data_IF_492485826435
#
_entry.id   IF_492485826435
#
_cell.length_a   1.000
_cell.length_b   1.000
_cell.length_c   1.000
_cell.angle_alpha   90.00
_cell.angle_beta   90.00
_cell.angle_gamma   90.00
#
_symmetry.space_group_name_H-M   'P 1'
#
loop_
_entity.id
_entity.type
_entity.pdbx_description
1 polymer ?
#
# COMPACT_ATOMS: atom_id res chain seq x y z
N UNK A 1 -4.32 -8.59 8.76
CA UNK A 1 -3.31 -9.85 8.00
C UNK A 1 -4.14 -10.75 7.09
N UNK A 2 -4.14 -10.91 5.95
CA UNK A 2 -4.89 -12.14 5.30
C UNK A 2 -4.19 -13.75 5.33
N UNK A 3 -4.96 -14.24 5.24
CA UNK A 3 -4.83 -15.30 5.88
C UNK A 3 -3.85 -16.37 4.43
N UNK A 4 -4.39 -16.19 3.43
CA UNK A 4 -4.19 -16.96 2.03
C UNK A 4 -4.04 -16.19 0.73
N UNK A 5 -3.51 -16.88 0.11
CA UNK A 5 -3.44 -15.85 -1.66
C UNK A 5 -5.04 -16.06 -2.12
N UNK A 6 -6.23 -17.18 -1.76
CA UNK A 6 -7.35 -16.77 -2.12
C UNK A 6 -7.75 -15.64 -1.22
N UNK A 7 -7.69 -15.83 0.27
CA UNK A 7 -8.65 -14.05 0.57
C UNK A 7 -7.89 -13.29 0.29
N UNK A 8 -6.73 -12.81 -0.07
CA UNK A 8 -5.98 -11.73 -0.73
C UNK A 8 -6.50 -11.41 -2.12
N UNK A 9 -7.03 -12.12 -3.31
CA UNK A 9 -7.44 -12.39 -4.25
C UNK A 9 -8.85 -11.25 -4.12
N UNK A 10 -9.60 -12.51 -3.86
CA UNK A 10 -10.71 -11.75 -3.65
C UNK A 10 -10.96 -10.25 -2.70
N UNK A 11 -10.52 -9.96 -1.41
CA UNK A 11 -10.24 -8.78 -0.94
C UNK A 11 -10.13 -7.73 -2.08
N UNK A 12 -9.04 -8.47 -2.78
CA UNK A 12 -8.21 -6.90 -4.28
C UNK A 12 -9.95 -7.12 -4.92
N UNK A 13 -10.37 -7.79 -5.73
CA UNK A 13 -11.41 -7.67 -6.27
C UNK A 13 -12.87 -7.29 -5.72
N UNK A 14 -12.91 -7.03 -4.34
CA UNK A 14 -13.56 -6.39 -3.77
C UNK A 14 -13.29 -4.80 -3.87
N UNK A 15 -12.33 -5.02 -3.61
CA UNK A 15 -12.31 -3.22 -3.02
C UNK A 15 -11.85 -3.14 -4.19
N UNK A 16 -11.24 -2.99 -5.20
CA UNK A 16 -10.75 -2.75 -6.56
C UNK A 16 -12.03 -2.26 -7.45
N UNK A 17 -13.22 -3.01 -7.61
CA UNK A 17 -15.16 -2.85 -7.54
C UNK A 17 -15.52 -1.65 -6.98
N UNK A 18 -15.17 -1.43 -5.61
CA UNK A 18 -15.26 -0.34 -4.53
C UNK A 18 -14.70 1.42 -4.86
N UNK A 19 -13.20 0.56 -5.47
CA UNK A 19 -12.06 1.99 -5.92
C UNK A 19 -12.60 2.16 -7.83
N UNK A 20 -13.26 1.47 -8.06
CA UNK A 20 -13.86 1.97 -9.86
C UNK A 20 -15.18 2.94 -9.04
N UNK A 21 -16.05 2.09 -8.46
CA UNK A 21 -17.12 2.96 -7.80
C UNK A 21 -16.86 4.54 -7.37
N UNK A 22 -15.85 4.51 -6.57
CA UNK A 22 -14.94 6.08 -6.06
C UNK A 22 -14.66 6.84 -7.48
N UNK A 23 -13.85 6.40 -7.84
CA UNK A 23 -13.04 7.45 -8.91
C UNK A 23 -14.46 7.72 -9.52
N UNK A 24 -15.20 6.65 -10.30
CA UNK A 24 -16.79 7.56 -11.37
C UNK A 24 -16.89 8.27 -11.09
N UNK A 25 -17.11 9.09 -9.15
CA UNK A 25 -17.94 9.89 -8.41
C UNK A 25 -17.08 11.09 -8.31
N UNK A 26 -15.83 11.04 -8.86
CA UNK A 26 -15.06 12.38 -8.57
C UNK A 26 -15.31 13.32 -9.56
N UNK A 27 -15.61 14.70 -8.89
CA UNK A 27 -16.02 15.77 -9.63
C UNK A 27 -15.00 16.52 -9.24
N UNK A 28 -14.19 16.80 -8.55
CA UNK A 28 -13.20 17.45 -8.48
C UNK A 28 -11.63 17.15 -8.20
N UNK A 29 -10.71 17.62 -9.22
CA UNK A 29 -9.14 16.94 -9.55
C UNK A 29 -8.91 16.48 -7.73
N UNK A 30 -9.23 17.47 -6.58
CA UNK A 30 -8.39 17.65 -5.53
C UNK A 30 -8.72 16.27 -4.57
N UNK A 31 -9.62 15.79 -5.43
CA UNK A 31 -10.47 14.72 -4.63
C UNK A 31 -10.08 12.96 -5.06
N UNK A 32 -8.97 13.47 -6.54
CA UNK A 32 -8.71 12.34 -7.18
C UNK A 32 -7.74 10.96 -6.66
N UNK A 33 -7.01 12.10 -5.63
CA UNK A 33 -5.56 11.21 -4.42
C UNK A 33 -6.51 10.62 -3.85
N UNK A 34 -7.61 10.84 -2.69
CA UNK A 34 -8.32 10.02 -2.24
C UNK A 34 -8.91 9.31 -2.40
N UNK A 35 -10.18 9.44 -4.05
CA UNK A 35 -10.92 8.62 -4.00
C UNK A 35 -9.74 7.14 -4.53
N UNK A 36 -8.90 7.90 -5.64
CA UNK A 36 -8.22 6.05 -5.31
C UNK A 36 -7.39 5.36 -4.46
N UNK A 37 -7.45 5.86 -3.56
CA UNK A 37 -7.10 5.04 -2.13
C UNK A 37 -7.53 3.78 -1.94
N UNK A 38 -8.66 3.29 -2.67
CA UNK A 38 -9.33 1.60 -2.17
C UNK A 38 -9.01 0.96 -3.71
N UNK A 39 -8.51 2.01 -4.85
CA UNK A 39 -8.09 1.22 -6.04
C UNK A 39 -6.86 0.85 -6.19
N UNK A 40 -5.71 1.80 -5.17
CA UNK A 40 -4.84 1.56 -4.47
C UNK A 40 -4.48 0.17 -3.47
N UNK A 41 -4.97 0.29 -2.31
CA UNK A 41 -5.36 -0.97 -1.64
C UNK A 41 -5.67 -2.25 -2.12
N UNK A 42 -6.38 -2.00 -3.65
CA UNK A 42 -6.66 -3.30 -4.42
C UNK A 42 -5.90 -4.07 -4.53
N UNK A 43 -4.82 -2.70 -5.54
CA UNK A 43 -3.54 -3.43 -5.67
C UNK A 43 -2.25 -4.08 -5.29
N UNK A 44 -2.64 -3.14 -3.63
CA UNK A 44 -1.75 -3.64 -3.25
C UNK A 44 -2.24 -4.94 -2.50
N UNK A 45 -3.37 -5.46 -2.15
CA UNK A 45 -3.66 -6.74 -1.72
C UNK A 45 -3.90 -7.90 -2.70
N UNK A 46 -3.64 -7.37 -3.82
CA UNK A 46 -3.00 -8.27 -5.33
C UNK A 46 -1.95 -8.44 -5.01
N UNK A 47 -0.54 -7.95 -4.84
CA UNK A 47 0.36 -8.09 -4.77
C UNK A 47 0.63 -8.92 -3.21
N UNK A 48 -0.29 -8.72 -2.35
CA UNK A 48 -0.03 -9.63 -1.30
C UNK A 48 -0.38 -11.10 -1.75
N UNK A 49 -1.34 -11.35 -2.48
CA UNK A 49 -1.75 -12.63 -2.91
C UNK A 49 -0.73 -13.68 -3.49
N UNK A 50 0.38 -12.75 -4.57
CA UNK A 50 1.60 -12.98 -4.93
C UNK A 50 2.46 -13.64 -4.10
N UNK A 51 2.82 -12.60 -3.46
CA UNK A 51 3.36 -13.10 -1.83
C UNK A 51 3.13 -14.80 -1.08
N UNK A 52 2.00 -14.70 -1.08
CA UNK A 52 1.17 -15.94 -0.51
C UNK A 52 1.77 -17.27 -1.54
N UNK A 53 1.37 -16.93 -2.87
CA UNK A 53 1.95 -18.23 -3.44
C UNK A 53 2.96 -18.40 -3.56
N UNK A 54 4.23 -17.21 -3.29
CA UNK A 54 5.90 -17.39 -3.10
C UNK A 54 6.03 -18.40 -2.50
N UNK A 55 4.96 -18.19 -0.93
CA UNK A 55 5.75 -18.07 0.53
C UNK A 55 4.95 -20.19 0.16
N UNK A 56 3.91 -19.59 -0.35
CA UNK A 56 3.79 -21.60 -0.55
C UNK A 56 4.50 -22.86 -1.74
N UNK A 57 5.13 -22.02 -2.39
CA UNK A 57 6.28 -22.68 -3.17
C UNK A 57 5.57 -22.70 -4.67
N UNK A 58 4.58 -22.15 -4.98
CA UNK A 58 3.90 -22.28 -5.75
C UNK A 58 4.42 -21.25 -7.34
N UNK A 59 5.48 -20.11 -6.90
CA UNK A 59 5.90 -19.78 -7.39
C UNK A 59 7.66 -19.41 -7.01
N UNK A 60 8.52 -19.04 -8.05
CA UNK A 60 10.19 -19.03 -8.29
C UNK A 60 10.32 -18.37 -7.22
N UNK A 61 11.16 -18.30 -6.30
CA UNK A 61 12.05 -17.45 -5.93
C UNK A 61 12.36 -15.75 -6.17
N UNK A 62 13.01 -16.11 -7.15
CA UNK A 62 12.96 -14.32 -8.06
C UNK A 62 12.12 -13.75 -7.95
N UNK A 63 10.61 -14.61 -8.51
CA UNK A 63 9.33 -13.63 -8.40
C UNK A 63 8.94 -13.51 -7.19
N UNK A 64 9.22 -14.57 -6.23
CA UNK A 64 8.31 -13.94 -4.69
C UNK A 64 9.50 -12.80 -4.44
N UNK A 65 10.51 -12.73 -4.54
CA UNK A 65 11.44 -11.88 -3.80
C UNK A 65 11.05 -10.29 -4.98
N UNK A 66 10.59 -10.24 -5.71
CA UNK A 66 9.95 -8.88 -6.40
C UNK A 66 8.62 -8.70 -6.01
N UNK A 67 7.70 -9.54 -6.02
CA UNK A 67 6.33 -9.15 -5.58
C UNK A 67 6.27 -8.47 -3.93
N UNK A 68 7.58 -9.15 -3.07
CA UNK A 68 7.50 -8.94 -2.07
C UNK A 68 8.30 -7.50 -1.45
N UNK A 69 9.31 -7.32 -2.64
CA UNK A 69 10.15 -5.64 -2.55
C UNK A 69 8.42 -5.02 -3.17
N UNK A 70 7.81 -5.23 -3.98
CA UNK A 70 6.60 -4.36 -4.20
C UNK A 70 5.73 -4.09 -2.89
N UNK A 71 5.32 -4.96 -2.46
CA UNK A 71 4.26 -5.06 -1.86
C UNK A 71 4.89 -4.31 -0.34
N UNK A 72 6.34 -4.05 0.41
CA UNK A 72 6.73 -3.73 0.81
C UNK A 72 7.00 -2.03 0.73
N UNK A 73 7.58 -1.99 -0.26
CA UNK A 73 7.72 -0.25 -0.91
C UNK A 73 6.35 0.18 -0.65
N UNK A 74 5.18 -0.58 -1.50
CA UNK A 74 3.92 0.33 -1.30
C UNK A 74 3.11 0.34 0.49
N UNK A 75 3.34 -0.37 1.25
CA UNK A 75 3.17 -0.64 2.34
C UNK A 75 4.36 0.19 3.31
N UNK A 76 4.98 0.19 3.45
CA UNK A 76 6.02 0.82 4.09
C UNK A 76 6.64 1.91 3.78
N UNK A 77 6.66 1.97 1.91
CA UNK A 77 7.27 3.24 1.69
C UNK A 77 6.81 4.34 0.95
N UNK A 78 5.23 4.34 0.25
CA UNK A 78 4.49 4.98 -0.09
C UNK A 78 3.58 5.17 0.57
N UNK A 79 2.86 4.28 1.55
CA UNK A 79 1.62 4.55 2.10
C UNK A 79 1.73 5.62 3.29
N UNK A 80 2.73 5.94 3.71
CA UNK A 80 3.04 7.02 5.29
C UNK A 80 3.03 8.16 4.35
N UNK A 81 3.17 8.54 3.43
CA UNK A 81 3.14 9.71 2.27
C UNK A 81 1.99 10.25 2.10
N UNK A 82 1.18 9.05 1.20
CA UNK A 82 0.09 8.91 0.28
C UNK A 82 -1.03 9.27 1.21
N UNK A 83 -1.72 8.84 2.21
CA UNK A 83 -2.37 9.13 2.86
C UNK A 83 -2.56 10.25 3.36
N UNK A 84 -1.46 11.10 4.67
CA UNK A 84 -2.07 12.63 5.00
C UNK A 84 -1.70 13.74 3.38
N UNK A 85 -1.24 12.67 2.12
CA UNK A 85 -1.36 13.60 1.35
C UNK A 85 -2.43 14.36 0.68
N UNK A 86 -2.66 12.84 0.42
CA UNK A 86 -4.52 12.69 0.13
C UNK A 86 -5.36 13.70 0.90
N UNK A 87 -5.45 13.77 1.68
CA UNK A 87 -6.18 14.41 3.26
C UNK A 87 -5.78 16.26 2.57
N UNK A 88 -4.53 15.78 2.68
CA UNK A 88 -4.09 17.59 2.41
C UNK A 88 -4.77 18.15 1.40
N UNK A 89 -4.75 17.50 0.17
CA UNK A 89 -5.48 17.94 -1.06
C UNK A 89 -6.65 18.27 -1.03
N UNK A 90 -7.18 18.00 -0.31
CA UNK A 90 -8.81 18.39 0.25
C UNK A 90 -8.97 19.15 1.14
N UNK A 91 -8.23 19.22 2.24
CA UNK A 91 -8.81 20.38 3.28
C UNK A 91 -8.30 21.71 2.68
N UNK A 92 -9.61 22.33 3.08
CA UNK A 92 -9.69 23.96 2.86
C UNK A 92 -8.30 24.46 3.28
N UNK A 93 -7.72 25.78 2.88
CA UNK A 93 -6.45 26.24 3.40
C UNK A 93 -7.56 27.01 4.77
N UNK A 94 -6.57 26.66 5.64
CA UNK A 94 -6.39 27.04 7.12
C UNK A 94 -5.30 26.74 8.02
N UNK A 95 -5.50 26.21 9.34
CA UNK A 95 -4.27 25.62 10.15
C UNK A 95 -4.28 24.14 10.24
N UNK A 96 -5.52 23.80 9.97
CA UNK A 96 -5.92 22.30 9.98
C UNK A 96 -4.83 21.74 8.31
N UNK A 97 -4.71 22.23 7.33
CA UNK A 97 -3.88 22.22 6.06
C UNK A 97 -2.84 21.96 6.46
N UNK A 98 -2.60 23.32 7.09
CA UNK A 98 -0.53 22.98 7.71
C UNK A 98 -0.28 22.04 8.89
N UNK A 99 -1.37 21.79 9.58
CA UNK A 99 -1.03 20.57 10.38
C UNK A 99 -0.61 19.35 9.40
N UNK A 100 -1.65 19.04 8.55
CA UNK A 100 -1.58 18.02 7.83
C UNK A 100 -0.55 18.00 6.83
N UNK A 101 0.16 19.15 6.11
CA UNK A 101 0.81 19.17 5.61
C UNK A 101 2.20 18.89 6.59
N UNK A 102 2.63 18.93 7.35
CA UNK A 102 3.64 18.72 8.42
C UNK A 102 3.45 16.84 8.72
N UNK A 103 2.52 16.54 8.97
CA UNK A 103 2.22 15.43 8.94
C UNK A 103 2.62 14.58 7.64
N UNK A 104 2.77 14.92 6.23
CA UNK A 104 2.73 14.77 5.47
C UNK A 104 4.01 14.57 4.81
N UNK A 105 4.75 15.78 5.55
CA UNK A 105 6.52 15.79 5.50
C UNK A 105 6.98 15.23 6.63
N UNK A 106 6.25 14.54 7.22
CA UNK A 106 6.95 13.51 8.76
C UNK A 106 6.81 12.06 7.70
N UNK A 107 5.85 12.09 7.09
CA UNK A 107 5.68 10.80 6.33
C UNK A 107 6.76 10.53 4.88
N UNK A 108 6.83 11.75 4.31
CA UNK A 108 8.07 11.81 3.41
C UNK A 108 9.38 11.55 4.21
N UNK A 109 9.66 12.09 5.20
CA UNK A 109 10.57 11.58 5.83
C UNK A 109 10.46 9.77 6.37
N UNK A 110 9.62 9.11 6.79
CA UNK A 110 9.44 7.93 7.03
C UNK A 110 9.55 7.16 5.36
N UNK A 111 8.76 7.93 4.24
CA UNK A 111 9.07 6.75 2.91
C UNK A 111 10.24 7.15 2.72
N UNK A 112 11.06 7.77 2.68
CA UNK A 112 12.59 7.64 2.44
C UNK A 112 13.85 6.94 3.37
N UNK A 113 13.39 6.94 4.62
CA UNK A 113 13.90 6.23 5.42
C UNK A 113 13.78 4.93 5.09
N UNK A 114 12.10 4.42 5.25
CA UNK A 114 11.81 2.88 4.47
C UNK A 114 12.59 2.59 3.27
N UNK A 115 12.00 3.42 2.52
CA UNK A 115 13.12 2.52 1.45
C UNK A 115 14.27 2.13 1.28
N UNK A 116 14.85 3.48 1.66
CA UNK A 116 16.50 3.61 1.57
C UNK A 116 16.78 1.78 2.93
N UNK A 117 16.00 1.83 3.43
CA UNK A 117 16.39 0.32 4.50
C UNK A 117 15.91 -0.46 3.36
N UNK A 118 14.60 -0.84 2.50
CA UNK A 118 14.22 -1.82 1.67
C UNK A 118 14.89 -1.85 0.51
N UNK A 119 15.99 -1.19 -0.12
CA UNK A 119 17.29 -0.60 -0.59
C UNK A 119 18.52 -1.39 -0.35
N UNK A 120 19.09 -1.25 1.02
CA UNK A 120 20.06 -1.46 1.92
C UNK A 120 20.00 -2.18 2.46
N UNK A 121 19.13 -2.46 3.25
CA UNK A 121 18.99 -4.28 3.96
C UNK A 121 18.43 -5.60 3.42
N UNK A 122 19.01 -5.82 4.06
CA UNK A 122 18.28 -7.60 3.37
C UNK A 122 17.44 -7.88 4.07
N UNK A 123 16.25 -8.13 3.25
CA UNK A 123 14.65 -8.31 3.55
C UNK A 123 14.28 -9.43 2.95
N UNK A 124 14.33 -10.58 3.84
CA UNK A 124 13.44 -12.16 3.61
C UNK A 124 11.89 -12.31 4.42
N UNK A 125 11.14 -12.62 3.16
CA UNK A 125 9.46 -12.97 3.57
C UNK A 125 10.11 -14.89 4.13
N UNK A 126 9.68 -15.09 4.98
CA UNK A 126 9.60 -16.49 6.10
C UNK A 126 7.71 -16.38 6.60
N UNK A 127 7.32 -17.97 6.79
CA UNK A 127 6.78 -17.66 7.39
C UNK A 127 7.16 -18.46 8.99
N UNK A 128 6.42 -17.49 9.70
CA UNK A 128 6.93 -18.22 11.15
C UNK A 128 5.58 -19.05 11.61
N UNK A 129 6.28 -19.93 11.33
CA UNK A 129 5.64 -21.34 11.90
C UNK A 129 5.47 -21.37 13.46
N UNK A 130 4.67 -20.87 14.35
CA UNK A 130 4.78 -20.76 15.72
C UNK A 130 5.00 -22.48 15.79
N UNK A 131 6.01 -23.03 15.88
CA UNK A 131 6.40 -24.15 17.01
C UNK A 131 5.23 -24.11 17.92
N UNK A 132 4.09 -24.59 17.95
CA UNK A 132 3.37 -25.14 19.58
C UNK A 132 4.02 -26.52 20.02
#
# INVERSE_FOLDING_TARGET
MCFSATSSFIASGVIGAIGVATLRQVREPRALLFASVPMLFAVHQFTEGWVWLGLDGRIGKLALDHVAFLFMLYAQGILPLLMPAAVALMEPPGWRRRAILALTGIGALVCVWDITGLIFLPSRCFIEQDSI
#
